data_IF_996059954013
#
_entry.id   IF_996059954013
#
_cell.length_a   1.000
_cell.length_b   1.000
_cell.length_c   1.000
_cell.angle_alpha   90.00
_cell.angle_beta   90.00
_cell.angle_gamma   90.00
#
_symmetry.space_group_name_H-M   'P 1'
#
loop_
_entity.id
_entity.type
_entity.pdbx_description
1 polymer ?
#
# COMPACT_ATOMS: atom_id res chain seq x y z
N UNK A 1 63.54 3.06 0.40
CA UNK A 1 61.95 3.50 0.90
C UNK A 1 61.00 2.50 0.12
N UNK A 2 60.65 1.52 0.86
CA UNK A 2 59.75 0.38 0.63
C UNK A 2 58.38 0.95 1.34
N UNK A 3 57.69 1.26 0.25
CA UNK A 3 56.19 1.86 0.64
C UNK A 3 55.27 0.57 0.98
N UNK A 4 54.92 0.34 2.60
CA UNK A 4 54.45 -0.72 3.17
C UNK A 4 53.16 -0.90 2.53
N UNK A 5 52.39 -1.93 2.66
CA UNK A 5 51.03 -2.03 2.07
C UNK A 5 50.11 -0.88 2.42
N UNK A 6 49.18 -0.29 1.47
CA UNK A 6 47.78 0.47 2.00
C UNK A 6 47.29 -0.25 3.05
N UNK A 7 46.72 0.66 3.82
CA UNK A 7 45.46 -0.09 5.02
C UNK A 7 44.36 -0.97 4.02
N UNK A 8 44.40 -2.01 4.37
CA UNK A 8 43.02 -3.15 4.08
C UNK A 8 41.82 -1.97 4.49
N UNK A 9 40.89 -1.32 4.21
CA UNK A 9 39.53 -0.52 3.91
C UNK A 9 38.71 -1.70 4.96
N UNK A 10 38.29 -1.76 6.23
CA UNK A 10 37.50 -3.04 6.17
C UNK A 10 35.94 -3.04 5.70
N UNK A 11 35.50 -4.12 4.84
CA UNK A 11 34.38 -4.34 4.29
C UNK A 11 33.60 -4.30 4.63
N UNK A 12 32.80 -3.25 4.13
CA UNK A 12 31.55 -2.68 4.71
C UNK A 12 30.38 -3.76 5.10
N UNK A 13 30.11 -3.71 6.30
CA UNK A 13 28.79 -5.20 6.53
C UNK A 13 27.61 -5.05 5.22
N UNK A 14 27.12 -6.33 5.25
CA UNK A 14 26.08 -6.12 3.54
C UNK A 14 25.07 -5.92 4.20
N UNK A 15 24.13 -5.01 4.25
CA UNK A 15 22.82 -4.54 4.99
C UNK A 15 22.17 -5.91 4.42
N UNK A 16 21.59 -6.44 5.73
CA UNK A 16 20.62 -7.58 5.88
C UNK A 16 19.33 -7.38 4.93
N UNK A 17 19.16 -7.67 3.56
CA UNK A 17 17.90 -7.37 3.29
C UNK A 17 16.64 -7.61 3.97
N UNK A 18 15.30 -7.26 4.09
CA UNK A 18 13.88 -7.08 4.76
C UNK A 18 13.59 -8.05 4.20
N UNK A 19 13.64 -8.47 2.59
CA UNK A 19 12.49 -8.80 1.30
C UNK A 19 11.70 -9.69 2.30
N UNK A 20 11.26 -10.47 3.10
CA UNK A 20 10.78 -11.37 3.48
C UNK A 20 9.42 -10.70 4.52
N UNK A 21 9.96 -9.89 5.21
CA UNK A 21 8.80 -8.81 6.19
C UNK A 21 8.49 -7.55 5.37
N UNK A 22 8.82 -7.71 4.54
CA UNK A 22 8.03 -6.59 3.39
C UNK A 22 6.79 -7.62 2.60
N UNK A 23 7.59 -8.87 2.17
CA UNK A 23 6.47 -9.98 1.48
C UNK A 23 5.44 -10.13 2.88
N UNK A 24 5.47 -10.51 3.86
CA UNK A 24 4.84 -10.74 4.96
C UNK A 24 3.73 -10.10 5.14
N UNK A 25 4.47 -8.26 5.82
CA UNK A 25 3.31 -7.43 6.19
C UNK A 25 2.48 -7.22 4.53
N UNK A 26 3.50 -7.47 3.50
CA UNK A 26 2.41 -7.05 2.24
C UNK A 26 1.23 -7.56 1.79
N UNK A 27 1.33 -9.61 2.29
CA UNK A 27 0.06 -10.58 2.11
C UNK A 27 -0.63 -10.26 3.43
N UNK A 28 0.20 -9.94 4.58
CA UNK A 28 -1.38 -9.85 5.67
C UNK A 28 -1.92 -8.75 5.23
N UNK A 29 -1.62 -7.22 4.66
CA UNK A 29 -2.55 -6.17 4.52
C UNK A 29 -3.38 -6.87 3.41
N UNK A 30 -3.13 -7.48 2.21
CA UNK A 30 -3.52 -7.83 1.50
C UNK A 30 -4.74 -8.42 1.86
N UNK A 31 -4.71 -9.64 2.25
CA UNK A 31 -5.45 -10.76 3.39
C UNK A 31 -6.49 -9.89 4.13
N UNK A 32 -6.12 -8.51 4.88
CA UNK A 32 -7.09 -8.61 5.71
C UNK A 32 -8.00 -7.30 4.56
N UNK A 33 -7.38 -6.88 3.79
CA UNK A 33 -8.20 -5.86 2.35
C UNK A 33 -9.24 -6.77 2.15
N UNK A 34 -8.48 -7.75 1.82
CA UNK A 34 -9.83 -8.36 0.64
C UNK A 34 -10.91 -9.08 1.78
N UNK A 35 -10.45 -9.78 2.86
CA UNK A 35 -11.59 -10.15 4.27
C UNK A 35 -12.27 -8.96 4.78
N UNK A 36 -12.01 -7.99 4.83
CA UNK A 36 -12.88 -6.10 4.91
C UNK A 36 -14.07 -6.35 3.86
N UNK A 37 -13.36 -6.21 2.75
CA UNK A 37 -13.86 -5.78 1.47
C UNK A 37 -14.83 -6.66 1.29
N UNK A 38 -14.72 -7.90 1.13
CA UNK A 38 -15.84 -9.29 1.21
C UNK A 38 -16.92 -8.82 2.53
N UNK A 39 -16.13 -8.85 3.62
CA UNK A 39 -17.14 -8.34 4.71
C UNK A 39 -18.41 -7.37 4.49
N UNK A 40 -17.86 -6.19 4.06
CA UNK A 40 -18.49 -4.56 3.33
C UNK A 40 -19.29 -5.36 2.88
N UNK A 41 -19.43 -5.97 1.62
CA UNK A 41 -20.27 -6.71 0.47
C UNK A 41 -21.32 -7.09 1.29
N UNK A 42 -21.37 -7.96 2.18
CA UNK A 42 -22.40 -8.65 2.99
C UNK A 42 -22.93 -8.28 4.19
N UNK A 43 -22.62 -7.19 4.84
CA UNK A 43 -22.79 -6.71 6.27
C UNK A 43 -23.32 -5.24 5.46
N UNK A 44 -22.96 -4.71 4.51
CA UNK A 44 -23.47 -3.13 3.86
C UNK A 44 -24.62 -3.09 2.95
N UNK A 45 -24.97 -4.59 2.82
CA UNK A 45 -26.17 -4.93 1.48
C UNK A 45 -27.22 -4.34 1.34
N UNK A 46 -27.71 -4.12 2.89
CA UNK A 46 -29.06 -3.41 3.10
C UNK A 46 -28.88 -2.40 3.64
N UNK A 47 -27.74 -1.55 3.62
CA UNK A 47 -27.65 -0.36 3.78
C UNK A 47 -26.39 0.07 4.76
N UNK A 48 -26.90 0.99 4.87
CA UNK A 48 -25.19 1.51 5.80
C UNK A 48 -25.28 1.41 7.34
N UNK A 49 -24.44 1.50 8.05
CA UNK A 49 -24.21 1.63 9.49
C UNK A 49 -23.41 2.75 10.08
N UNK A 50 -24.50 3.50 10.58
CA UNK A 50 -24.13 4.65 11.49
C UNK A 50 -23.05 3.83 12.40
N UNK A 51 -22.12 4.81 13.04
CA UNK A 51 -21.32 4.21 14.17
C UNK A 51 -21.41 5.49 15.25
N UNK A 52 -20.50 6.47 14.65
CA UNK A 52 -20.65 7.90 15.90
C UNK A 52 -20.06 9.07 14.76
N UNK A 53 -21.20 10.31 15.45
CA UNK A 53 -21.03 11.57 14.89
C UNK A 53 -21.48 11.39 12.92
N UNK A 54 -20.24 12.14 12.70
CA UNK A 54 -20.45 11.72 11.04
C UNK A 54 -19.62 9.86 10.23
N UNK A 55 -19.00 9.38 10.93
CA UNK A 55 -18.70 8.22 10.45
C UNK A 55 -19.93 7.38 10.52
N UNK A 56 -19.37 6.76 9.31
CA UNK A 56 -20.42 5.09 9.15
C UNK A 56 -19.84 4.96 8.09
N UNK A 57 -20.23 3.28 7.83
CA UNK A 57 -20.11 2.58 7.09
C UNK A 57 -20.74 2.40 6.34
N UNK A 58 -20.62 2.53 4.63
CA UNK A 58 -21.06 3.46 3.41
C UNK A 58 -20.86 1.99 2.37
N UNK A 59 -21.44 1.17 1.63
CA UNK A 59 -21.02 0.64 0.23
C UNK A 59 -20.71 1.11 -0.57
N UNK A 60 -19.80 1.59 -1.36
CA UNK A 60 -19.28 2.68 -2.14
C UNK A 60 -18.63 1.82 -3.46
N UNK A 61 -19.06 1.90 -4.66
CA UNK A 61 -18.00 1.32 -5.76
C UNK A 61 -17.10 2.26 -6.34
N UNK A 62 -15.62 1.85 -6.31
CA UNK A 62 -15.39 3.34 -6.49
C UNK A 62 -14.52 3.35 -8.26
N UNK A 63 -15.35 3.94 -9.32
CA UNK A 63 -14.75 3.40 -10.52
C UNK A 63 -14.00 4.58 -10.96
N UNK A 64 -13.91 5.83 -10.30
CA UNK A 64 -12.62 6.97 -10.89
C UNK A 64 -11.65 7.05 -10.19
N UNK A 65 -11.27 6.44 -9.00
CA UNK A 65 -10.16 6.55 -8.05
C UNK A 65 -10.20 7.50 -7.47
N UNK A 66 -9.19 7.65 -6.23
CA UNK A 66 -9.70 8.79 -5.53
C UNK A 66 -9.56 10.82 -6.10
N UNK A 67 -10.46 11.26 -5.08
CA UNK A 67 -11.28 12.51 -5.63
C UNK A 67 -11.69 12.48 -6.96
N UNK A 68 -12.42 11.03 -7.38
CA UNK A 68 -13.11 11.35 -9.01
C UNK A 68 -12.36 11.87 -10.26
N UNK A 69 -10.99 11.89 -10.24
CA UNK A 69 -9.98 12.50 -10.40
C UNK A 69 -8.90 11.73 -11.58
N UNK A 70 -9.73 10.97 -12.33
CA UNK A 70 -8.66 10.18 -13.20
C UNK A 70 -9.78 9.04 -14.49
N UNK A 71 -10.35 9.11 -14.19
CA UNK A 71 -11.26 8.10 -15.03
C UNK A 71 -10.58 6.73 -15.72
N UNK A 72 -9.99 6.19 -16.85
CA UNK A 72 -9.30 5.35 -17.82
C UNK A 72 -7.60 5.27 -17.32
N UNK A 73 -6.99 6.47 -16.52
CA UNK A 73 -5.87 6.83 -16.15
C UNK A 73 -5.45 6.09 -14.72
N UNK A 74 -6.25 6.30 -14.05
CA UNK A 74 -6.66 5.68 -12.30
C UNK A 74 -5.74 4.19 -12.49
N UNK A 75 -6.14 3.26 -12.89
CA UNK A 75 -5.44 1.90 -12.85
C UNK A 75 -4.18 1.91 -13.35
N UNK A 76 -3.62 2.87 -14.26
CA UNK A 76 -2.04 3.07 -14.91
C UNK A 76 -1.65 3.77 -13.84
N UNK A 77 -1.79 4.43 -13.37
CA UNK A 77 -1.43 5.24 -12.47
C UNK A 77 -0.89 3.68 -10.98
N UNK A 78 -2.05 3.39 -10.42
CA UNK A 78 -2.04 2.46 -9.84
C UNK A 78 -0.62 1.24 -9.91
N UNK A 79 -1.33 0.48 -11.00
CA UNK A 79 0.15 -0.43 -11.22
C UNK A 79 1.54 0.34 -11.55
N UNK A 80 1.34 1.55 -11.89
CA UNK A 80 3.13 2.15 -12.04
C UNK A 80 3.22 2.59 -10.51
N UNK A 81 3.04 2.78 -9.87
CA UNK A 81 3.15 2.81 -8.28
C UNK A 81 3.57 1.88 -7.72
N UNK A 82 2.68 0.72 -7.60
CA UNK A 82 3.13 -0.60 -7.61
C UNK A 82 4.20 -1.39 -8.31
N UNK A 83 4.46 -1.38 -9.71
CA UNK A 83 5.73 -0.96 -9.93
C UNK A 83 7.06 -0.62 -9.67
N UNK A 84 7.16 0.67 -9.18
CA UNK A 84 7.87 1.85 -8.78
C UNK A 84 7.95 1.36 -7.02
N UNK A 85 7.00 0.73 -6.08
CA UNK A 85 7.42 -0.10 -5.27
C UNK A 85 8.32 -1.04 -5.13
N UNK A 86 7.69 -1.76 -6.03
CA UNK A 86 8.52 -3.24 -6.22
C UNK A 86 10.18 -3.27 -6.73
N UNK A 87 10.36 -2.16 -7.61
CA UNK A 87 11.61 -1.93 -8.17
C UNK A 87 12.43 -1.19 -7.11
N UNK A 88 11.89 -0.61 -5.85
CA UNK A 88 12.43 -0.41 -4.47
C UNK A 88 12.62 -1.01 -3.97
N UNK A 89 11.69 -2.28 -3.73
CA UNK A 89 11.88 -3.31 -2.81
C UNK A 89 13.25 -4.33 -3.43
N UNK A 90 13.33 -4.48 -5.09
CA UNK A 90 14.58 -4.98 -5.30
C UNK A 90 15.31 -4.59 -5.77
N UNK A 91 15.91 -3.38 -5.95
CA UNK A 91 16.96 -2.23 -5.59
C UNK A 91 17.36 -2.65 -4.07
N UNK A 92 16.94 -3.08 -3.01
CA UNK A 92 17.49 -3.54 -1.85
C UNK A 92 17.92 -2.69 -0.84
N UNK A 93 18.30 -1.78 -0.90
CA UNK A 93 18.90 -0.74 -0.15
C UNK A 93 17.78 0.03 1.10
N UNK A 94 16.12 0.06 0.69
CA UNK A 94 15.11 0.51 0.84
C UNK A 94 14.70 -0.31 2.21
N UNK A 95 14.98 -1.68 2.05
CA UNK A 95 14.49 -2.57 2.91
C UNK A 95 15.62 -2.97 3.75
N UNK A 96 16.43 -2.39 4.18
CA UNK A 96 17.48 -3.07 5.26
C UNK A 96 16.87 -2.07 6.66
N UNK A 97 16.15 -1.57 6.45
CA UNK A 97 15.88 -0.73 8.14
C UNK A 97 13.81 -1.76 8.47
N UNK A 98 13.96 -2.12 9.52
CA UNK A 98 12.65 -2.44 10.23
C UNK A 98 11.47 -1.69 9.37
N UNK A 99 11.66 -0.33 9.78
CA UNK A 99 10.51 0.55 9.28
C UNK A 99 10.16 1.04 8.00
N UNK A 100 11.09 0.75 7.27
CA UNK A 100 11.31 0.86 5.80
C UNK A 100 11.09 -0.03 5.21
N UNK A 101 10.67 -1.37 5.59
CA UNK A 101 10.58 -3.31 5.25
C UNK A 101 9.05 -3.28 5.49
N UNK A 102 8.60 -2.72 6.72
CA UNK A 102 7.42 -2.58 7.05
C UNK A 102 6.28 -1.50 6.21
N UNK A 103 6.58 -0.04 5.87
CA UNK A 103 6.12 0.93 5.30
C UNK A 103 5.81 0.40 3.54
N UNK A 104 7.09 -0.11 3.21
CA UNK A 104 6.82 -0.42 2.08
C UNK A 104 5.64 -1.82 1.62
N UNK A 105 6.22 -3.14 3.01
CA UNK A 105 5.18 -4.04 3.21
C UNK A 105 3.44 -3.65 2.84
N UNK A 106 3.31 -2.54 3.37
CA UNK A 106 1.72 -1.81 3.67
C UNK A 106 2.04 -0.90 2.30
N UNK A 107 2.39 -0.70 1.50
CA UNK A 107 1.97 0.12 0.60
C UNK A 107 1.76 -0.87 -0.65
N UNK A 108 2.83 -1.93 -0.46
CA UNK A 108 2.74 -3.01 -1.36
C UNK A 108 1.03 -3.91 -1.25
N UNK A 109 1.05 -4.10 -0.27
CA UNK A 109 0.08 -5.03 -0.13
C UNK A 109 -1.44 -4.33 -0.80
N UNK A 110 -1.12 -3.16 0.19
CA UNK A 110 -2.52 -2.02 -0.02
C UNK A 110 -3.13 -1.70 -1.92
N UNK A 111 -1.77 -1.32 -2.07
CA UNK A 111 -1.79 -1.28 -3.70
C UNK A 111 -2.18 -2.20 -4.75
N UNK A 112 -1.59 -3.45 -3.74
CA UNK A 112 -2.39 -5.00 -4.40
C UNK A 112 -3.91 -4.94 -4.76
N UNK A 113 -4.12 -4.69 -3.28
CA UNK A 113 -5.43 -5.24 -3.13
C UNK A 113 -6.58 -4.28 -3.50
N UNK A 114 -5.98 -2.87 -4.02
CA UNK A 114 -6.70 -1.84 -5.05
C UNK A 114 -6.85 -2.77 -6.62
N UNK A 115 -5.31 -3.27 -7.11
CA UNK A 115 -5.43 -3.63 -8.12
C UNK A 115 -6.25 -4.52 -8.36
N UNK A 116 -6.23 -5.85 -7.45
CA UNK A 116 -7.09 -7.10 -7.33
C UNK A 116 -8.91 -6.49 -7.78
N UNK A 117 -9.29 -5.40 -7.32
CA UNK A 117 -10.23 -5.44 -7.50
C UNK A 117 -10.51 -4.79 -8.64
N UNK A 118 -9.79 -3.73 -9.46
CA UNK A 118 -9.55 -3.53 -10.66
C UNK A 118 -9.67 -4.63 -11.47
N UNK A 119 -8.76 -5.62 -11.73
CA UNK A 119 -8.40 -6.85 -12.53
C UNK A 119 -9.70 -7.69 -12.29
N UNK A 120 -10.55 -8.13 -11.08
CA UNK A 120 -11.33 -9.35 -10.82
C UNK A 120 -12.75 -9.17 -10.96
N UNK A 121 -12.79 -7.45 -10.48
CA UNK A 121 -14.44 -6.97 -10.32
C UNK A 121 -14.89 -6.50 -11.98
N UNK A 122 -16.49 -6.66 -11.83
CA UNK A 122 -17.09 -6.19 -13.23
C UNK A 122 -16.30 -4.60 -12.93
N UNK A 123 -16.30 -3.88 -14.43
CA UNK A 123 -16.98 -4.69 -15.55
C UNK A 123 -15.87 -5.21 -16.40
N UNK A 124 -14.65 -5.97 -15.47
CA UNK A 124 -13.50 -6.86 -15.51
C UNK A 124 -12.02 -6.14 -16.03
N UNK A 125 -11.46 -6.42 -16.68
CA UNK A 125 -9.68 -6.27 -16.33
C UNK A 125 -9.28 -4.55 -16.30
N UNK A 126 -8.77 -4.17 -15.69
CA UNK A 126 -8.65 -2.87 -14.74
C UNK A 126 -9.65 -1.62 -14.96
N UNK A 127 -11.04 -1.80 -15.19
CA UNK A 127 -12.02 -1.35 -15.07
C UNK A 127 -12.86 -1.87 -14.14
N UNK A 128 -12.58 -2.53 -13.22
CA UNK A 128 -13.39 -2.59 -12.13
C UNK A 128 -13.53 -2.04 -10.98
N UNK A 129 -14.22 -1.87 -10.27
CA UNK A 129 -14.84 -0.84 -9.12
C UNK A 129 -13.81 -1.26 -7.93
N UNK A 130 -13.14 -0.39 -6.87
CA UNK A 130 -12.70 -0.64 -5.52
C UNK A 130 -13.89 -0.59 -5.04
N UNK A 131 -14.09 -1.69 -3.93
CA UNK A 131 -14.84 -1.41 -3.15
C UNK A 131 -14.24 -0.56 -1.41
N UNK A 132 -14.99 0.48 -1.71
CA UNK A 132 -15.00 1.14 -0.50
C UNK A 132 -16.12 1.14 0.66
N UNK A 133 -15.56 1.46 2.16
CA UNK A 133 -16.78 1.79 2.79
C UNK A 133 -16.55 2.06 4.05
N UNK A 134 -15.37 2.97 4.63
CA UNK A 134 -15.12 3.72 5.88
C UNK A 134 -15.67 5.52 5.25
N UNK A 135 -16.75 5.54 5.70
CA UNK A 135 -17.12 7.02 5.41
C UNK A 135 -17.16 7.89 6.54
N UNK A 136 -16.12 8.78 6.52
CA UNK A 136 -15.95 9.95 7.72
C UNK A 136 -16.80 11.43 7.57
N UNK A 137 -17.47 11.42 6.62
CA UNK A 137 -18.23 12.45 6.19
C UNK A 137 -17.66 13.38 5.69
N UNK A 138 -16.06 13.84 5.48
CA UNK A 138 -15.39 14.94 4.91
C UNK A 138 -14.69 14.96 4.21
N UNK A 139 -14.06 13.09 3.82
CA UNK A 139 -13.18 12.75 3.04
C UNK A 139 -13.84 11.95 2.06
N UNK A 140 -13.37 11.70 1.22
CA UNK A 140 -13.84 10.76 0.06
C UNK A 140 -13.81 9.09 0.94
N UNK A 141 -14.83 8.53 0.96
CA UNK A 141 -14.69 7.14 1.25
C UNK A 141 -13.91 6.06 0.98
N UNK A 142 -13.10 5.30 1.94
CA UNK A 142 -11.78 4.92 1.68
C UNK A 142 -12.59 3.36 1.77
N UNK A 143 -11.36 2.32 2.20
CA UNK A 143 -11.07 1.48 2.52
C UNK A 143 -9.87 0.72 3.07
N UNK A 144 -9.57 -0.48 3.60
CA UNK A 144 -8.31 -0.82 4.17
C UNK A 144 -7.33 -1.17 3.37
N UNK A 145 -6.89 -0.89 2.19
CA UNK A 145 -5.81 -0.80 1.20
C UNK A 145 -5.58 0.54 1.76
N UNK A 146 -6.30 1.75 1.31
CA UNK A 146 -5.96 3.01 1.18
C UNK A 146 -5.27 3.13 2.69
N UNK A 147 -5.95 3.08 3.37
CA UNK A 147 -5.04 3.52 5.15
C UNK A 147 -3.83 2.94 5.01
N UNK A 148 -3.79 1.31 4.54
CA UNK A 148 -2.45 1.01 4.77
C UNK A 148 -1.26 1.57 3.59
N UNK A 149 -1.73 2.13 2.64
CA UNK A 149 -0.92 3.20 1.52
C UNK A 149 -0.44 4.07 2.22
N UNK A 150 -1.79 4.60 2.91
CA UNK A 150 -1.23 6.39 3.64
C UNK A 150 -0.20 5.99 4.93
N UNK A 151 -0.56 4.86 5.62
CA UNK A 151 0.21 4.77 6.55
C UNK A 151 1.60 4.48 6.21
N UNK A 152 2.08 4.11 5.36
CA UNK A 152 2.93 3.72 4.65
C UNK A 152 3.76 4.37 4.38
N UNK A 153 2.76 5.33 3.37
CA UNK A 153 3.76 6.28 3.22
C UNK A 153 4.12 7.89 3.71
N UNK A 154 3.57 7.65 4.91
CA UNK A 154 3.85 8.37 6.40
C UNK A 154 5.15 7.85 6.98
N UNK A 155 5.37 6.49 6.88
CA UNK A 155 6.41 6.15 7.98
C UNK A 155 7.56 6.21 6.58
N UNK A 156 7.17 6.11 5.20
CA UNK A 156 8.77 5.87 4.56
C UNK A 156 9.00 7.44 5.01
N UNK A 157 8.13 8.60 5.25
CA UNK A 157 8.11 9.67 5.14
C UNK A 157 8.97 10.14 6.46
N UNK A 158 8.72 9.67 7.41
CA UNK A 158 9.02 9.34 8.78
C UNK A 158 10.50 9.12 9.16
N UNK A 159 10.61 7.75 8.27
CA UNK A 159 11.94 6.74 8.34
C UNK A 159 13.04 7.46 7.74
N UNK A 160 12.74 7.99 6.47
CA UNK A 160 13.48 8.63 5.84
C UNK A 160 14.25 10.37 6.49
N UNK A 161 13.26 10.87 7.04
CA UNK A 161 13.56 12.28 7.96
C UNK A 161 14.99 12.06 8.91
N UNK A 162 14.57 10.79 9.54
CA UNK A 162 15.58 10.63 10.69
C UNK A 162 17.49 10.40 10.18
N UNK A 163 17.49 10.35 8.77
CA UNK A 163 19.06 10.26 8.31
C UNK A 163 19.70 11.49 7.92
N UNK A 164 19.30 12.67 8.60
CA UNK A 164 19.98 14.13 8.88
C UNK A 164 20.09 14.16 10.51
#
# INVERSE_FOLDING_TARGET
MESGPAPVEPARPVARRRTGLVVAVAAIVLALDAATKQWALSALADGPIDLFGSVRLALVFNRAGAFGLGGAFVPFLAVAALGLVLFMVFRGDTSSRVPLALALGMVLGGAFGNVVDRVFRSPGFLKGAVVDFVDVGFWPVFNLADSAITCGCLLLLAAGWSRE
#
